data_IF_076847165440
#
_entry.id   IF_076847165440
#
_cell.length_a   1.000
_cell.length_b   1.000
_cell.length_c   1.000
_cell.angle_alpha   90.00
_cell.angle_beta   90.00
_cell.angle_gamma   90.00
#
_symmetry.space_group_name_H-M   'P 1'
#
loop_
_entity.id
_entity.type
_entity.pdbx_description
1 polymer ?
#
# COMPACT_ATOMS: atom_id res chain seq x y z
N UNK A 1 1.20 -3.42 -38.84
CA UNK A 1 2.18 -3.18 -37.56
C UNK A 1 2.48 -1.65 -38.24
N UNK A 2 1.70 -0.57 -36.90
CA UNK A 2 1.89 0.54 -37.71
C UNK A 2 3.33 0.83 -37.01
N UNK A 3 3.46 2.05 -37.58
CA UNK A 3 5.05 2.26 -38.03
C UNK A 3 5.48 3.38 -36.57
N UNK A 4 6.10 3.50 -35.50
CA UNK A 4 6.32 4.27 -34.60
C UNK A 4 6.55 5.68 -34.97
N UNK A 5 5.24 6.33 -34.70
CA UNK A 5 4.89 7.84 -34.82
C UNK A 5 6.07 8.79 -34.34
N UNK A 6 6.37 10.17 -34.85
CA UNK A 6 7.50 10.97 -33.92
C UNK A 6 6.75 11.15 -32.74
N UNK A 7 7.36 11.09 -32.03
CA UNK A 7 6.91 11.79 -30.20
C UNK A 7 6.51 13.07 -30.23
N UNK A 8 5.46 13.44 -29.94
CA UNK A 8 4.35 14.61 -30.16
C UNK A 8 5.52 15.49 -29.35
N UNK A 9 5.97 15.28 -28.51
CA UNK A 9 7.45 16.15 -27.62
C UNK A 9 8.54 15.51 -27.71
N UNK A 10 9.28 17.03 -27.78
CA UNK A 10 10.80 17.13 -27.26
C UNK A 10 11.05 16.10 -25.96
N UNK A 11 11.21 14.96 -25.95
CA UNK A 11 12.02 13.98 -25.04
C UNK A 11 13.31 15.17 -24.12
N UNK A 12 13.04 14.91 -23.20
CA UNK A 12 14.07 15.99 -22.21
C UNK A 12 15.17 15.01 -22.34
N UNK A 13 16.42 15.06 -22.07
CA UNK A 13 17.80 14.69 -21.89
C UNK A 13 17.79 13.92 -20.58
N UNK A 14 18.34 12.69 -19.94
CA UNK A 14 17.98 11.95 -19.11
C UNK A 14 18.80 11.98 -17.60
N UNK A 15 19.99 12.88 -18.45
CA UNK A 15 20.77 13.70 -17.59
C UNK A 15 19.95 14.30 -16.61
N UNK A 16 18.82 15.12 -17.05
CA UNK A 16 17.58 15.76 -16.17
C UNK A 16 16.45 14.67 -15.69
N UNK A 17 16.47 13.41 -14.79
CA UNK A 17 15.69 13.06 -14.53
C UNK A 17 14.48 13.24 -13.64
N UNK A 18 14.34 14.23 -13.00
CA UNK A 18 13.10 14.86 -13.11
C UNK A 18 12.35 15.48 -13.83
N UNK A 19 12.74 15.80 -14.90
CA UNK A 19 11.96 16.54 -16.04
C UNK A 19 11.66 15.11 -17.09
N UNK A 20 12.95 14.28 -17.36
CA UNK A 20 12.86 12.68 -17.80
C UNK A 20 11.90 12.18 -17.57
N UNK A 21 12.07 11.33 -16.37
CA UNK A 21 11.05 10.80 -16.00
C UNK A 21 9.56 10.89 -15.86
N UNK A 22 9.27 11.89 -15.48
CA UNK A 22 7.95 12.76 -15.57
C UNK A 22 7.24 12.54 -17.13
N UNK A 23 7.89 12.69 -18.19
CA UNK A 23 7.91 13.41 -19.36
C UNK A 23 7.30 12.01 -20.04
N UNK A 24 8.54 10.85 -19.46
CA UNK A 24 8.36 9.58 -20.59
C UNK A 24 7.49 8.87 -19.77
N UNK A 25 6.76 9.03 -18.79
CA UNK A 25 5.95 8.09 -18.34
C UNK A 25 4.53 8.29 -18.85
N UNK A 26 4.21 9.73 -19.13
CA UNK A 26 3.29 9.85 -19.70
C UNK A 26 3.12 10.09 -21.81
N UNK A 27 4.22 10.12 -22.09
CA UNK A 27 4.73 9.93 -23.57
C UNK A 27 4.25 8.25 -24.23
N UNK A 28 4.72 7.49 -22.81
CA UNK A 28 4.79 6.12 -23.26
C UNK A 28 3.40 5.49 -22.87
N UNK A 29 2.57 6.39 -22.37
CA UNK A 29 0.94 5.96 -22.11
C UNK A 29 0.37 5.32 -20.93
N UNK A 30 2.14 5.34 -20.04
CA UNK A 30 1.52 4.57 -18.83
C UNK A 30 0.09 4.63 -17.95
N UNK A 31 0.02 6.28 -17.58
CA UNK A 31 -0.67 7.02 -17.05
C UNK A 31 -1.38 7.98 -17.39
N UNK A 32 -2.48 8.47 -16.83
CA UNK A 32 -2.94 10.19 -17.07
C UNK A 32 -2.54 10.66 -15.58
N UNK A 33 -2.05 11.48 -15.50
CA UNK A 33 -1.94 12.95 -14.59
C UNK A 33 -2.50 13.88 -14.45
N UNK A 34 -4.00 13.88 -15.30
CA UNK A 34 -4.82 14.93 -15.26
C UNK A 34 -5.64 14.50 -14.40
N UNK A 35 -5.72 13.51 -13.93
CA UNK A 35 -6.74 12.94 -12.42
C UNK A 35 -6.77 14.71 -11.73
N UNK A 36 -7.54 15.48 -11.23
CA UNK A 36 -7.45 16.30 -10.58
C UNK A 36 -6.92 16.30 -8.92
N UNK A 37 -6.38 15.34 -8.53
CA UNK A 37 -6.20 14.63 -7.14
C UNK A 37 -4.61 14.73 -7.07
N UNK A 38 -3.95 16.02 -6.54
CA UNK A 38 -2.37 15.27 -6.53
C UNK A 38 -1.92 13.62 -6.11
N UNK A 39 -0.87 13.34 -7.05
CA UNK A 39 -0.23 12.09 -6.52
C UNK A 39 -1.40 10.90 -6.98
N UNK A 40 -2.96 10.96 -7.33
CA UNK A 40 -3.22 9.84 -7.77
C UNK A 40 -3.44 9.68 -9.67
N UNK A 41 -2.46 9.00 -10.07
CA UNK A 41 -2.66 9.19 -11.38
C UNK A 41 -3.68 8.10 -12.33
N UNK A 42 -4.30 8.45 -13.33
CA UNK A 42 -5.19 6.78 -13.81
C UNK A 42 -4.29 6.19 -14.46
N UNK A 43 -4.07 4.25 -14.08
CA UNK A 43 -3.22 4.04 -15.13
C UNK A 43 -4.57 3.66 -16.23
N UNK A 44 -3.41 4.12 -17.56
CA UNK A 44 -3.94 3.55 -18.86
C UNK A 44 -3.86 1.62 -19.24
N UNK A 45 -4.39 1.49 -20.10
CA UNK A 45 -4.10 -0.40 -20.59
C UNK A 45 -2.55 -0.36 -20.76
N UNK A 46 -1.69 0.10 -21.29
CA UNK A 46 -0.51 -0.13 -21.74
C UNK A 46 0.22 -0.51 -20.30
N UNK A 47 -0.17 0.87 -18.84
CA UNK A 47 0.69 0.66 -17.47
C UNK A 47 -0.37 -0.35 -17.22
N UNK A 48 -1.42 0.16 -16.68
CA UNK A 48 -2.30 -1.29 -16.00
C UNK A 48 -1.96 -2.92 -16.55
N UNK A 49 -1.85 -2.92 -17.84
CA UNK A 49 -1.44 -4.35 -18.15
C UNK A 49 -0.14 -4.74 -17.77
N UNK A 50 0.89 -3.95 -17.56
CA UNK A 50 2.45 -3.69 -16.89
C UNK A 50 2.24 -4.04 -15.41
N UNK A 51 1.00 -3.50 -15.33
CA UNK A 51 1.24 -3.59 -13.38
C UNK A 51 0.56 -5.08 -12.86
N UNK A 52 -0.72 -5.44 -13.81
CA UNK A 52 -1.52 -6.42 -13.83
C UNK A 52 -0.25 -7.98 -14.13
N UNK A 53 0.65 -7.86 -15.02
CA UNK A 53 1.77 -8.69 -15.16
C UNK A 53 2.96 -9.13 -14.00
N UNK A 54 3.09 -7.94 -13.28
CA UNK A 54 3.53 -8.24 -12.04
C UNK A 54 3.10 -8.75 -11.33
N UNK A 55 2.04 -7.98 -10.75
CA UNK A 55 0.76 -8.98 -9.36
C UNK A 55 0.54 -10.43 -9.97
N UNK A 56 0.77 -10.48 -11.42
CA UNK A 56 0.57 -12.37 -12.00
C UNK A 56 2.22 -13.14 -11.66
N UNK A 57 3.10 -12.44 -11.30
CA UNK A 57 4.54 -13.53 -10.91
C UNK A 57 4.28 -13.01 -9.61
N UNK A 58 4.00 -11.56 -8.94
CA UNK A 58 3.96 -11.92 -7.36
C UNK A 58 2.71 -12.96 -7.25
N UNK A 59 1.41 -13.19 -7.54
CA UNK A 59 0.93 -14.70 -7.11
C UNK A 59 1.34 -15.80 -6.91
N UNK A 60 1.90 -16.07 -8.78
CA UNK A 60 2.55 -17.26 -8.75
C UNK A 60 3.61 -17.78 -8.12
N UNK A 61 4.99 -16.98 -7.28
CA UNK A 61 5.46 -17.16 -6.42
C UNK A 61 5.03 -16.98 -5.00
N UNK A 62 4.32 -16.95 -4.45
CA UNK A 62 3.20 -16.74 -3.15
C UNK A 62 2.41 -17.85 -3.07
N UNK A 63 2.16 -18.35 -4.56
CA UNK A 63 1.19 -19.65 -4.49
C UNK A 63 2.16 -20.87 -4.65
N UNK A 64 3.46 -20.99 -5.30
CA UNK A 64 4.75 -21.93 -4.62
C UNK A 64 4.94 -22.12 -3.74
N UNK A 65 4.79 -21.16 -2.40
CA UNK A 65 5.22 -21.48 -1.43
C UNK A 65 4.47 -21.40 -0.46
N UNK A 66 3.29 -21.75 -0.78
CA UNK A 66 2.14 -22.04 0.20
C UNK A 66 1.43 -20.82 0.52
N UNK A 67 1.93 -19.81 0.43
CA UNK A 67 0.92 -18.51 0.85
C UNK A 67 -0.75 -17.84 -0.01
N UNK A 68 -1.23 -17.81 1.09
CA UNK A 68 -2.94 -18.12 0.30
C UNK A 68 -3.20 -16.31 0.56
N UNK A 69 -3.73 -15.87 -0.70
CA UNK A 69 -4.06 -13.99 -1.04
C UNK A 69 -5.65 -14.33 -0.30
N UNK A 70 -5.50 -13.27 0.69
CA UNK A 70 -6.57 -12.25 1.23
C UNK A 70 -7.02 -11.22 0.98
N UNK A 71 -8.38 -10.33 1.38
CA UNK A 71 -8.50 -9.66 1.09
C UNK A 71 -9.26 -8.72 1.96
N UNK A 72 -8.35 -7.72 3.00
CA UNK A 72 -9.01 -7.35 3.65
C UNK A 72 -9.91 -5.57 3.49
N UNK A 73 -10.86 -5.19 4.42
CA UNK A 73 -11.28 -4.07 4.06
C UNK A 73 -10.37 -2.68 4.14
N UNK A 74 -10.42 -1.76 3.20
CA UNK A 74 -9.72 -0.76 2.76
C UNK A 74 -9.58 0.11 4.27
N UNK A 75 -11.15 0.34 4.80
CA UNK A 75 -11.63 1.27 5.41
C UNK A 75 -11.16 0.86 6.94
N UNK A 76 -10.80 1.25 8.26
CA UNK A 76 -9.95 0.85 9.21
C UNK A 76 -10.69 1.97 10.43
N UNK A 77 -11.58 1.24 11.38
CA UNK A 77 -11.66 2.20 12.80
C UNK A 77 -10.89 3.10 13.06
N UNK A 78 -10.87 4.18 13.87
CA UNK A 78 -10.34 5.06 14.62
C UNK A 78 -9.85 4.52 15.66
N UNK A 79 -10.76 3.76 16.44
CA UNK A 79 -9.91 3.17 17.80
C UNK A 79 -8.99 2.35 17.85
N UNK A 80 -8.71 1.60 16.47
CA UNK A 80 -7.64 0.99 15.93
C UNK A 80 -6.12 1.55 15.57
N UNK A 81 -6.33 2.67 15.31
CA UNK A 81 -5.15 3.97 14.79
C UNK A 81 -3.90 3.80 15.92
N UNK A 82 -4.37 3.55 17.11
CA UNK A 82 -3.56 4.03 18.35
C UNK A 82 -2.74 2.47 18.15
N UNK A 83 -3.43 1.24 18.12
CA UNK A 83 -2.83 -0.01 17.91
C UNK A 83 -1.49 0.36 16.56
N UNK A 84 -2.42 0.75 15.44
CA UNK A 84 -1.45 0.68 14.68
C UNK A 84 -0.36 1.58 14.80
N UNK A 85 -0.06 3.03 15.09
CA UNK A 85 0.94 3.42 15.10
C UNK A 85 1.90 2.93 16.32
N UNK A 86 1.13 2.48 17.09
CA UNK A 86 2.19 1.51 18.28
C UNK A 86 3.26 0.50 17.14
N UNK A 87 2.44 0.07 16.97
CA UNK A 87 2.99 -1.45 15.93
C UNK A 87 3.85 -1.04 14.91
N UNK A 88 3.06 0.11 14.40
CA UNK A 88 4.03 0.12 13.19
C UNK A 88 5.65 1.13 13.36
N UNK A 89 5.27 1.73 14.65
CA UNK A 89 6.79 2.48 15.07
C UNK A 89 7.78 1.36 15.96
N UNK A 90 7.32 0.51 16.37
CA UNK A 90 8.07 -0.64 16.73
C UNK A 90 8.62 -1.17 15.51
N UNK A 91 7.76 -1.89 14.56
CA UNK A 91 8.27 -2.49 13.57
C UNK A 91 9.15 -1.45 12.79
N UNK A 92 9.20 -0.66 12.20
CA UNK A 92 9.98 0.01 12.01
C UNK A 92 11.72 0.53 12.40
N UNK A 93 11.35 1.00 13.80
CA UNK A 93 12.67 0.67 14.85
C UNK A 93 13.07 -1.03 15.02
N UNK A 94 12.61 -1.70 15.12
CA UNK A 94 12.97 -3.25 14.63
C UNK A 94 13.53 -3.38 13.30
N UNK A 95 13.32 -2.76 12.42
CA UNK A 95 14.55 -3.47 10.96
C UNK A 95 15.28 -1.80 11.05
N UNK A 96 15.29 -0.97 11.55
CA UNK A 96 16.47 -0.03 11.39
C UNK A 96 17.45 -0.54 12.19
N UNK A 97 17.29 -0.84 13.09
CA UNK A 97 18.07 -1.65 14.34
C UNK A 97 18.57 -2.49 13.78
N UNK A 98 17.73 -3.91 12.98
CA UNK A 98 17.86 -4.95 12.74
C UNK A 98 17.83 -6.10 14.08
N UNK A 99 16.54 -5.86 14.56
CA UNK A 99 16.45 -6.89 15.82
C UNK A 99 15.29 -7.50 15.81
N UNK A 100 15.01 -8.13 16.80
CA UNK A 100 13.19 -8.59 16.65
C UNK A 100 12.54 -7.74 17.47
N UNK A 101 11.50 -7.34 16.95
CA UNK A 101 10.33 -6.84 17.66
C UNK A 101 10.45 -6.60 19.09
N UNK A 102 10.21 -8.11 19.21
CA UNK A 102 10.05 -8.73 20.57
C UNK A 102 11.09 -8.14 21.93
N UNK A 103 12.45 -7.69 20.96
CA UNK A 103 13.49 -7.20 21.72
C UNK A 103 13.60 -6.21 22.30
N UNK A 104 12.96 -5.04 21.56
CA UNK A 104 12.77 -3.63 21.48
C UNK A 104 11.24 -3.60 22.52
N UNK A 105 12.44 -2.33 23.79
CA UNK A 105 11.67 -1.76 24.75
C UNK A 105 11.38 -0.50 23.92
N UNK A 106 9.96 0.06 23.76
CA UNK A 106 9.90 1.47 23.32
C UNK A 106 9.78 2.32 24.80
N UNK A 107 10.50 3.64 24.42
CA UNK A 107 10.36 4.65 25.41
C UNK A 107 8.97 5.38 24.98
N UNK A 108 7.88 5.74 24.92
CA UNK A 108 6.81 6.63 24.23
C UNK A 108 7.52 7.64 23.17
N UNK A 109 7.88 7.58 21.90
CA UNK A 109 7.98 8.15 20.97
C UNK A 109 6.56 8.00 20.06
N UNK A 110 6.43 9.53 20.18
CA UNK A 110 4.60 9.44 19.13
C UNK A 110 4.69 9.52 17.13
N UNK A 111 4.99 8.24 17.23
CA UNK A 111 5.36 8.20 15.88
C UNK A 111 4.63 8.05 15.02
N UNK A 112 3.54 8.61 15.03
CA UNK A 112 2.08 8.74 14.54
C UNK A 112 1.59 9.05 12.83
N UNK A 113 1.12 7.51 12.30
CA UNK A 113 0.73 8.00 10.77
C UNK A 113 -0.97 8.75 10.96
N UNK A 114 -1.26 9.62 11.80
CA UNK A 114 -2.14 10.33 12.36
C UNK A 114 -2.22 11.35 11.26
N UNK A 115 -1.43 12.10 11.07
CA UNK A 115 -1.16 13.25 9.66
C UNK A 115 -1.03 12.43 8.37
N UNK A 116 -0.60 11.29 8.42
CA UNK A 116 -0.58 10.87 6.72
C UNK A 116 -2.06 9.94 6.34
N UNK A 117 -3.04 9.73 7.50
CA UNK A 117 -4.01 9.30 6.77
C UNK A 117 -5.09 9.92 6.59
N UNK A 118 -6.14 9.87 5.58
CA UNK A 118 -7.24 9.84 5.01
C UNK A 118 -8.16 9.57 5.94
N UNK A 119 -9.30 10.53 6.46
CA UNK A 119 -10.24 10.29 7.16
C UNK A 119 -11.77 10.33 6.59
N UNK A 120 -12.59 9.11 6.83
CA UNK A 120 -13.98 9.29 6.74
C UNK A 120 -14.93 9.61 8.17
N UNK A 121 -15.19 10.73 7.76
CA UNK A 121 -15.97 10.95 8.84
C UNK A 121 -17.45 11.08 8.65
N UNK A 122 -17.70 11.26 6.81
CA UNK A 122 -19.43 11.27 7.17
C UNK A 122 -19.57 9.37 6.20
N UNK A 123 -20.95 9.08 5.93
CA UNK A 123 -21.38 8.36 5.48
C UNK A 123 -22.86 8.55 4.54
N UNK A 124 -22.47 9.31 3.79
CA UNK A 124 -23.47 10.28 2.90
C UNK A 124 -23.60 11.53 3.78
N UNK A 125 -25.18 11.25 4.08
CA UNK A 125 -25.44 12.85 4.99
C UNK A 125 -25.23 12.69 6.24
N UNK A 126 -24.88 11.41 6.89
CA UNK A 126 -24.76 11.19 8.08
C UNK A 126 -23.11 10.84 8.58
N UNK A 127 -23.06 11.79 9.87
CA UNK A 127 -21.87 11.91 10.80
C UNK A 127 -21.98 10.58 11.25
N UNK A 128 -20.30 9.57 10.97
CA UNK A 128 -20.37 8.53 11.58
C UNK A 128 -19.92 8.77 13.18
N UNK A 129 -20.65 7.89 14.10
CA UNK A 129 -20.43 7.74 15.30
C UNK A 129 -18.92 7.37 16.04
N UNK A 130 -17.94 6.25 14.88
CA UNK A 130 -16.87 6.09 15.03
C UNK A 130 -16.03 6.47 13.73
N UNK A 131 -15.41 7.81 13.88
CA UNK A 131 -14.82 7.68 12.10
C UNK A 131 -13.74 6.93 11.68
N UNK A 132 -13.49 6.63 10.06
CA UNK A 132 -12.60 5.59 10.18
C UNK A 132 -11.80 6.02 9.32
N UNK A 133 -10.53 5.75 9.29
CA UNK A 133 -9.08 6.29 7.76
C UNK A 133 -9.25 5.46 6.51
N UNK A 134 -8.50 5.60 6.17
CA UNK A 134 -8.11 4.65 4.25
C UNK A 134 -6.49 3.94 5.54
N UNK A 135 -6.67 3.04 5.27
CA UNK A 135 -5.11 2.05 5.64
C UNK A 135 -4.08 2.50 5.15
N UNK A 136 -2.50 2.89 5.40
CA UNK A 136 -2.08 3.20 5.11
C UNK A 136 -0.82 1.99 4.63
N UNK A 137 -1.45 1.18 5.78
CA UNK A 137 -0.57 -0.55 5.40
C UNK A 137 -2.04 -1.85 5.98
N UNK A 138 -1.96 -2.92 6.24
CA UNK A 138 -2.59 -3.59 7.09
C UNK A 138 -2.22 -4.32 7.50
N UNK A 139 -1.37 -4.37 8.82
CA UNK A 139 -0.86 -5.09 9.93
C UNK A 139 -2.14 -4.93 10.80
N UNK A 140 -2.87 -3.16 11.37
CA UNK A 140 -3.63 -3.43 11.97
C UNK A 140 -5.33 -4.00 11.84
N UNK A 141 -5.43 -4.68 10.93
CA UNK A 141 -6.62 -4.80 10.29
C UNK A 141 -6.16 -6.50 10.25
N UNK A 142 -4.86 -6.74 9.49
CA UNK A 142 -4.62 -8.17 9.57
C UNK A 142 -4.67 -8.94 11.12
N UNK A 143 -3.90 -7.85 12.15
CA UNK A 143 -3.77 -8.45 13.17
C UNK A 143 -4.83 -8.89 14.59
N UNK A 144 -5.33 -8.00 13.87
CA UNK A 144 -7.17 -7.62 14.98
C UNK A 144 -7.47 -8.99 14.30
N UNK A 145 -7.57 -9.52 13.13
CA UNK A 145 -8.29 -10.54 13.07
C UNK A 145 -7.45 -12.54 13.39
N UNK A 146 -6.09 -11.79 13.20
CA UNK A 146 -5.32 -13.47 13.57
C UNK A 146 -5.30 -13.90 14.94
N UNK A 147 -5.82 -13.33 16.02
CA UNK A 147 -5.98 -14.51 17.22
C UNK A 147 -7.05 -14.67 17.12
N UNK A 148 -7.73 -14.19 16.02
CA UNK A 148 -9.44 -14.88 16.09
C UNK A 148 -9.29 -16.09 15.16
N UNK A 149 -8.30 -16.18 14.48
CA UNK A 149 -8.09 -17.32 13.48
C UNK A 149 -7.07 -18.82 13.98
N UNK A 150 -6.09 -18.13 14.69
CA UNK A 150 -5.13 -18.26 15.75
C UNK A 150 -5.36 -18.97 16.98
N UNK A 151 -5.46 -20.27 17.14
CA UNK A 151 -6.59 -20.41 18.18
C UNK A 151 -5.63 -21.82 19.39
N UNK A 152 -4.65 -22.03 18.10
CA UNK A 152 -3.76 -23.15 18.57
C UNK A 152 -2.50 -23.39 17.87
N UNK A 153 -1.35 -24.07 18.59
CA UNK A 153 0.04 -24.52 17.55
C UNK A 153 -0.34 -25.12 16.02
N UNK A 154 -1.54 -25.60 16.35
CA UNK A 154 -1.87 -26.67 14.98
C UNK A 154 -2.26 -25.46 13.72
N UNK A 155 -2.81 -24.11 14.20
CA UNK A 155 -3.22 -23.00 13.27
C UNK A 155 -2.23 -22.64 12.01
N UNK A 156 -0.72 -22.85 12.63
CA UNK A 156 0.39 -22.23 12.43
C UNK A 156 0.92 -23.64 12.05
N UNK A 157 1.78 -23.00 10.31
CA UNK A 157 2.07 -21.47 10.46
C UNK A 157 0.98 -20.68 9.35
N UNK A 158 0.26 -19.78 9.80
CA UNK A 158 -0.17 -18.94 9.19
C UNK A 158 0.07 -18.18 8.32
N UNK A 159 0.25 -18.21 6.45
CA UNK A 159 1.20 -17.71 5.24
C UNK A 159 -0.19 -16.90 4.58
N UNK A 160 -0.35 -15.53 4.69
CA UNK A 160 -0.53 -14.57 3.93
C UNK A 160 -0.14 -13.38 3.60
N UNK A 161 -0.87 -13.47 1.83
CA UNK A 161 -0.49 -11.93 1.98
C UNK A 161 -1.71 -11.30 1.21
N UNK A 162 -1.61 -10.04 0.77
CA UNK A 162 -2.60 -9.13 -0.62
C UNK A 162 -1.96 -8.48 -1.73
N UNK A 163 -2.90 -8.40 -2.30
CA UNK A 163 -2.00 -7.37 -4.02
C UNK A 163 -3.41 -6.13 -3.75
N UNK A 164 -2.82 -4.53 -3.52
CA UNK A 164 -3.74 -3.88 -3.17
C UNK A 164 -3.47 -3.10 -4.34
#
# INVERSE_FOLDING_TARGET
MASPDKAKRGIPSKEDFNLWYPAIVEIADLVDKRYPIKGMDVWKPYGWKAMMLIDGLTRAEMDRTGHEEYNFPLLVPEDLLEKENRLVSLLKKAREDGVDPDELRLDEEEAGFKKEVYWVKHAGENELELPMFLRPTSETPMYTMFPLWVRSHGDLPLKTFQIV
#
